data_IF_248168525294
#
_entry.id   IF_248168525294
#
_cell.length_a   1.000
_cell.length_b   1.000
_cell.length_c   1.000
_cell.angle_alpha   90.00
_cell.angle_beta   90.00
_cell.angle_gamma   90.00
#
_symmetry.space_group_name_H-M   'P 1'
#
loop_
_entity.id
_entity.type
_entity.pdbx_description
1 polymer ?
#
# COMPACT_ATOMS: atom_id res chain seq x y z
N UNK A 1 13.82 -11.56 -3.95
CA UNK A 1 12.17 -11.87 -3.13
C UNK A 1 12.39 -10.75 -2.65
N UNK A 2 11.38 -9.87 -3.01
CA UNK A 2 10.79 -9.17 -2.92
C UNK A 2 10.72 -7.96 -1.63
N UNK A 3 11.60 -6.96 -2.01
CA UNK A 3 12.43 -6.07 -1.67
C UNK A 3 11.16 -4.47 -1.26
N UNK A 4 9.83 -4.97 -0.95
CA UNK A 4 9.03 -3.81 -0.83
C UNK A 4 8.04 -4.15 0.59
N UNK A 5 9.16 -4.42 1.44
CA UNK A 5 8.55 -4.07 2.76
C UNK A 5 9.18 -2.69 3.29
N UNK A 6 7.49 -1.70 3.45
CA UNK A 6 7.64 -0.74 3.86
C UNK A 6 8.22 -1.17 5.43
N UNK A 7 9.33 -2.11 6.03
CA UNK A 7 9.70 -2.55 7.07
C UNK A 7 11.02 -1.59 6.51
N UNK A 8 11.63 -1.24 5.45
CA UNK A 8 13.00 -1.13 5.20
C UNK A 8 13.44 0.76 5.32
N UNK A 9 12.47 1.51 5.55
CA UNK A 9 12.80 3.16 5.79
C UNK A 9 11.43 3.58 6.94
N UNK A 10 11.59 4.49 7.34
CA UNK A 10 10.87 5.37 8.30
C UNK A 10 9.95 5.69 7.77
N UNK A 11 9.36 5.11 7.03
CA UNK A 11 7.76 5.38 5.78
C UNK A 11 6.78 5.26 6.92
N UNK A 12 7.30 4.70 7.87
CA UNK A 12 6.24 4.23 9.02
C UNK A 12 4.71 3.94 8.57
N UNK A 13 4.81 3.25 7.68
CA UNK A 13 3.15 2.87 6.87
C UNK A 13 2.44 3.53 6.25
N UNK A 14 3.15 5.27 6.44
CA UNK A 14 2.38 6.38 6.24
C UNK A 14 1.33 6.08 4.70
N UNK A 15 2.02 5.26 3.44
CA UNK A 15 1.26 4.46 2.78
C UNK A 15 0.03 4.01 3.35
N UNK A 16 -0.15 3.04 4.16
CA UNK A 16 -1.30 2.60 4.92
C UNK A 16 -2.13 4.06 5.42
N UNK A 17 -1.90 4.68 4.73
CA UNK A 17 -2.86 5.84 5.78
C UNK A 17 -4.36 5.77 5.05
N UNK A 18 -4.45 5.65 4.03
CA UNK A 18 -5.70 6.53 2.78
C UNK A 18 -5.91 4.54 2.08
N UNK A 19 -5.58 3.52 2.74
CA UNK A 19 -6.10 2.14 2.15
C UNK A 19 -5.73 2.05 0.82
N UNK A 20 -6.01 0.99 0.63
CA UNK A 20 -5.51 1.06 -1.04
C UNK A 20 -6.53 -0.09 -1.76
N UNK A 21 -6.62 -0.27 -2.87
CA UNK A 21 -7.65 -0.73 -3.82
C UNK A 21 -7.03 -2.34 -4.40
N UNK A 22 -7.72 -3.31 -3.86
CA UNK A 22 -8.01 -4.33 -3.54
C UNK A 22 -9.17 -5.18 -4.65
N UNK A 23 -8.69 -6.11 -5.14
CA UNK A 23 -9.33 -6.94 -6.57
C UNK A 23 -10.29 -7.73 -5.91
N UNK A 24 -11.66 -8.06 -6.72
CA UNK A 24 -12.16 -8.81 -5.70
C UNK A 24 -12.10 -10.28 -5.09
N UNK A 25 -10.89 -10.74 -6.33
CA UNK A 25 -10.24 -12.31 -6.09
C UNK A 25 -9.80 -11.98 -4.69
N UNK A 26 -8.42 -10.98 -4.58
CA UNK A 26 -7.50 -11.04 -3.44
C UNK A 26 -8.88 -10.39 -1.97
N UNK A 27 -9.52 -9.59 -2.58
CA UNK A 27 -10.57 -9.22 -0.84
C UNK A 27 -10.97 -10.28 -0.38
N UNK A 28 -11.73 -11.65 -1.37
CA UNK A 28 -12.22 -12.63 -1.02
C UNK A 28 -11.15 -14.01 -0.53
N UNK A 29 -10.27 -13.59 -0.79
CA UNK A 29 -8.60 -14.51 -0.35
C UNK A 29 -8.56 -14.05 0.93
N UNK A 30 -8.58 -12.68 1.59
CA UNK A 30 -8.51 -12.06 2.64
C UNK A 30 -9.55 -12.99 3.70
N UNK A 31 -10.78 -12.79 3.21
CA UNK A 31 -12.08 -13.50 4.45
C UNK A 31 -12.24 -14.41 4.58
N UNK A 32 -11.85 -15.45 3.11
CA UNK A 32 -11.61 -16.87 3.57
C UNK A 32 -10.37 -17.10 4.48
N UNK A 33 -9.62 -16.54 4.57
CA UNK A 33 -8.41 -16.88 5.57
C UNK A 33 -8.90 -16.17 6.94
N UNK A 34 -9.43 -15.40 7.06
CA UNK A 34 -10.09 -14.83 8.22
C UNK A 34 -9.11 -13.83 8.57
N UNK A 35 -8.52 -13.34 7.90
CA UNK A 35 -7.78 -12.12 8.18
C UNK A 35 -8.82 -10.47 7.89
N UNK A 36 -9.81 -11.34 7.01
CA UNK A 36 -10.56 -9.33 7.10
C UNK A 36 -11.79 -10.08 6.99
N UNK A 37 -12.94 -8.94 6.74
CA UNK A 37 -14.62 -8.91 7.11
C UNK A 37 -14.71 -8.43 5.75
N UNK A 38 -15.79 -8.51 5.46
CA UNK A 38 -16.69 -7.77 4.50
C UNK A 38 -17.13 -6.43 4.81
N UNK A 39 -16.64 -5.84 6.12
CA UNK A 39 -16.82 -4.83 6.38
C UNK A 39 -15.71 -3.35 6.42
N UNK A 40 -14.52 -4.46 6.11
CA UNK A 40 -13.04 -4.19 6.45
C UNK A 40 -13.01 -3.50 4.72
N UNK A 41 -13.92 -3.40 3.93
CA UNK A 41 -13.62 -2.85 2.47
C UNK A 41 -15.17 -2.06 2.45
N UNK A 42 -14.85 -0.67 1.22
CA UNK A 42 -16.02 -0.06 1.10
C UNK A 42 -15.97 -0.24 -0.56
N UNK A 43 -16.62 0.44 -1.26
CA UNK A 43 -16.92 -0.15 -2.69
C UNK A 43 -18.35 -1.13 -2.71
N UNK A 44 -18.45 -1.82 -3.92
CA UNK A 44 -17.44 -1.74 -5.32
C UNK A 44 -17.36 -0.58 -5.81
N UNK A 45 -16.49 -0.24 -6.66
CA UNK A 45 -16.24 1.02 -7.73
C UNK A 45 -15.59 0.80 -8.65
N UNK A 46 -16.18 1.46 -9.98
CA UNK A 46 -15.42 0.82 -11.44
C UNK A 46 -14.53 1.72 -11.83
N UNK A 47 -13.66 1.20 -11.99
CA UNK A 47 -12.19 2.18 -12.51
C UNK A 47 -12.10 2.67 -14.19
N UNK A 48 -11.43 3.82 -14.19
CA UNK A 48 -11.79 3.95 -15.77
C UNK A 48 -11.36 3.06 -17.40
N UNK A 49 -11.12 1.54 -16.99
CA UNK A 49 -10.54 0.73 -17.58
C UNK A 49 -12.04 -0.67 -17.39
N UNK A 50 -13.18 -0.11 -16.59
CA UNK A 50 -14.23 -1.06 -16.12
C UNK A 50 -13.98 -2.26 -15.34
N UNK A 51 -12.81 -1.98 -14.75
CA UNK A 51 -11.91 -3.31 -13.67
C UNK A 51 -12.83 -2.59 -12.40
N UNK A 52 -13.06 -3.64 -11.64
CA UNK A 52 -14.52 -3.94 -10.12
C UNK A 52 -13.53 -4.15 -9.49
N UNK A 53 -13.19 -3.00 -8.34
CA UNK A 53 -12.26 -2.64 -7.16
C UNK A 53 -12.81 -2.65 -5.69
N UNK A 54 -12.60 -2.80 -4.91
CA UNK A 54 -12.99 -3.14 -3.10
C UNK A 54 -12.08 -1.75 -2.76
N UNK A 55 -11.97 -0.72 -2.15
CA UNK A 55 -10.67 -0.27 -0.96
C UNK A 55 -10.99 -0.65 0.24
N UNK A 56 -9.77 -0.98 0.54
CA UNK A 56 -9.96 -1.37 2.46
C UNK A 56 -10.11 -0.14 3.20
N UNK A 57 -10.91 0.04 4.04
CA UNK A 57 -11.31 0.75 4.75
C UNK A 57 -10.33 1.66 5.76
N UNK A 58 -9.84 2.92 5.42
CA UNK A 58 -9.28 3.96 6.13
C UNK A 58 -10.07 4.16 7.80
N UNK A 59 -9.41 4.18 8.57
CA UNK A 59 -9.95 4.89 9.68
C UNK A 59 -8.98 5.89 10.03
N UNK A 60 -9.64 6.78 11.44
CA UNK A 60 -8.45 7.88 12.01
C UNK A 60 -6.59 6.92 12.23
N UNK A 61 -7.25 6.23 12.16
CA UNK A 61 -5.48 5.00 12.92
C UNK A 61 -4.43 4.40 11.12
N UNK A 62 -5.44 4.80 10.10
CA UNK A 62 -5.22 4.44 8.63
C UNK A 62 -5.81 3.47 8.07
N UNK A 63 -5.17 2.80 7.47
CA UNK A 63 -6.16 1.21 6.98
C UNK A 63 -5.93 -0.04 8.36
N UNK A 64 -7.54 -0.30 7.80
CA UNK A 64 -8.08 -1.40 8.71
C UNK A 64 -6.80 -2.46 8.92
N UNK A 65 -6.00 -2.69 8.48
CA UNK A 65 -5.00 -3.90 8.26
C UNK A 65 -3.88 -3.55 9.22
N UNK A 66 -3.53 -1.77 9.56
CA UNK A 66 -2.37 -1.30 10.24
C UNK A 66 -2.51 -2.48 11.74
N UNK A 67 -1.51 -2.68 12.33
CA UNK A 67 -1.39 -3.15 13.74
C UNK A 67 -1.61 -1.97 14.56
N UNK A 68 -1.61 -1.53 16.20
CA UNK A 68 -1.61 -1.09 16.85
C UNK A 68 -0.08 -0.58 17.17
N UNK A 69 0.65 -1.04 16.89
CA UNK A 69 2.06 -0.57 17.42
C UNK A 69 2.44 -0.15 16.04
N UNK A 70 2.21 0.18 14.76
CA UNK A 70 2.87 0.66 13.72
C UNK A 70 3.44 -0.73 12.93
N UNK A 71 3.10 -1.21 11.35
CA UNK A 71 3.45 -2.28 10.34
C UNK A 71 1.97 -2.42 10.50
N UNK A 72 1.85 -3.17 8.47
CA UNK A 72 0.52 -3.83 8.14
C UNK A 72 0.64 -5.07 8.54
N UNK A 73 -0.29 -6.09 9.05
CA UNK A 73 -0.33 -7.25 9.52
C UNK A 73 -0.46 -8.29 8.33
N UNK A 74 -0.81 -7.67 7.21
CA UNK A 74 -0.47 -8.49 6.22
C UNK A 74 1.09 -8.84 5.67
N UNK A 75 1.80 -7.98 6.01
CA UNK A 75 3.21 -8.29 5.88
C UNK A 75 3.33 -9.79 6.41
N UNK A 76 3.14 -10.26 7.35
CA UNK A 76 3.46 -11.90 7.91
C UNK A 76 2.64 -12.74 7.23
N UNK A 77 2.06 -12.43 5.67
CA UNK A 77 1.11 -13.46 5.39
C UNK A 77 1.72 -13.40 3.86
N UNK A 78 1.26 -14.11 3.06
CA UNK A 78 1.48 -14.27 1.33
C UNK A 78 0.14 -13.87 0.92
N UNK A 79 -0.55 -13.03 1.73
CA UNK A 79 -2.30 -12.64 1.08
C UNK A 79 -1.88 -11.01 1.11
N UNK A 80 -0.84 -10.10 0.65
CA UNK A 80 -0.33 -9.13 0.69
C UNK A 80 -1.22 -9.21 -1.20
N UNK A 81 -2.18 -7.83 -0.58
CA UNK A 81 -3.01 -7.28 -2.46
C UNK A 81 -1.93 -6.65 -3.78
N UNK A 82 -1.92 -6.87 -4.22
CA UNK A 82 -1.14 -6.74 -5.68
C UNK A 82 -0.77 -5.17 -5.17
N UNK A 83 -1.76 -4.47 -5.66
CA UNK A 83 -1.26 -3.21 -5.06
C UNK A 83 -0.77 -2.37 -4.02
N UNK A 84 -0.77 -3.15 -3.15
CA UNK A 84 -0.22 -2.80 -1.72
C UNK A 84 1.50 -3.14 -2.79
N UNK A 85 1.80 -3.84 -3.29
CA UNK A 85 3.26 -4.48 -3.46
C UNK A 85 3.55 -3.34 -4.70
N UNK A 86 2.89 -2.87 -5.40
CA UNK A 86 3.36 -1.60 -6.40
C UNK A 86 2.80 -0.24 -5.85
N UNK A 87 2.29 -0.08 -4.78
CA UNK A 87 1.94 1.10 -4.70
C UNK A 87 3.53 1.95 -3.96
N UNK A 88 3.20 3.26 -4.01
CA UNK A 88 2.97 3.86 -4.97
C UNK A 88 2.97 3.60 -6.45
N UNK A 89 2.13 3.71 -7.47
CA UNK A 89 2.13 2.81 -8.91
C UNK A 89 3.45 3.52 -9.73
N UNK A 90 3.68 4.63 -9.46
CA UNK A 90 4.27 5.38 -10.47
C UNK A 90 5.16 6.56 -9.33
N UNK A 91 6.20 7.55 -10.33
CA UNK A 91 6.83 8.69 -9.21
C UNK A 91 5.48 9.67 -9.50
N UNK A 92 4.55 9.87 -10.39
CA UNK A 92 3.87 11.07 -10.01
C UNK A 92 2.89 10.79 -8.77
N UNK A 93 1.50 9.60 -8.75
CA UNK A 93 1.11 9.35 -7.84
C UNK A 93 2.02 9.44 -6.14
N UNK A 94 3.56 9.14 -6.49
CA UNK A 94 4.23 8.86 -5.01
C UNK A 94 4.77 10.76 -4.84
N UNK A 95 4.48 11.68 -5.71
CA UNK A 95 4.88 12.71 -5.80
C UNK A 95 3.60 13.82 -4.96
N UNK A 96 2.38 12.99 -5.29
CA UNK A 96 1.30 13.96 -4.89
C UNK A 96 0.97 13.84 -4.03
N UNK A 97 1.52 11.92 -3.46
CA UNK A 97 1.27 11.66 -1.80
C UNK A 97 2.10 12.41 -0.99
N UNK A 98 3.53 12.83 -1.73
CA UNK A 98 4.29 13.41 -1.23
C UNK A 98 4.34 14.90 -0.41
N UNK A 99 3.31 15.60 -1.58
CA UNK A 99 3.02 17.29 -1.37
C UNK A 99 1.69 17.11 -0.09
N UNK A 100 0.61 15.86 -0.29
CA UNK A 100 -0.48 15.59 0.56
C UNK A 100 0.36 15.31 1.99
N UNK A 101 1.55 14.99 2.22
CA UNK A 101 2.11 14.52 3.28
C UNK A 101 1.77 13.32 3.82
N UNK A 102 1.21 12.52 2.59
CA UNK A 102 1.18 10.87 2.61
C UNK A 102 2.54 9.92 2.57
N UNK A 103 3.39 10.74 1.95
CA UNK A 103 4.55 9.59 1.48
C UNK A 103 5.84 10.45 1.85
N UNK A 104 6.13 10.76 3.31
CA UNK A 104 7.42 11.73 3.57
C UNK A 104 8.89 11.37 2.90
N UNK A 105 8.60 9.53 2.64
CA UNK A 105 9.81 8.96 2.14
C UNK A 105 10.50 9.15 0.55
N UNK A 106 8.83 9.59 -0.02
CA UNK A 106 9.60 10.05 -1.53
C UNK A 106 10.89 10.39 -1.75
N UNK A 107 11.58 11.17 -1.61
CA UNK A 107 13.18 11.42 -1.78
C UNK A 107 14.15 10.31 -1.60
N UNK A 108 13.58 9.29 -0.87
CA UNK A 108 14.39 8.02 -0.48
C UNK A 108 14.60 6.89 -1.63
N UNK A 109 13.58 7.48 -2.34
CA UNK A 109 13.46 6.44 -3.61
C UNK A 109 13.28 7.23 -4.95
N UNK A 110 12.96 8.29 -4.69
CA UNK A 110 13.04 9.08 -6.13
C UNK A 110 13.38 10.10 -6.94
N UNK A 111 14.61 10.48 -5.33
CA UNK A 111 15.51 11.72 -5.58
C UNK A 111 16.84 11.22 -6.47
N UNK A 112 16.64 12.18 -7.68
CA UNK A 112 18.15 12.02 -8.16
C UNK A 112 19.77 11.58 -7.60
N UNK A 113 19.67 12.22 -6.34
CA UNK A 113 20.66 11.89 -5.82
C UNK A 113 21.49 9.86 -5.18
N UNK A 114 20.15 9.13 -5.41
CA UNK A 114 20.65 8.03 -5.64
C UNK A 114 20.69 7.29 -6.72
N UNK A 115 20.47 8.09 -8.02
CA UNK A 115 20.29 7.40 -8.89
C UNK A 115 22.29 7.40 -9.32
N UNK A 116 22.91 7.62 -8.72
CA UNK A 116 24.54 7.89 -8.81
C UNK A 116 25.44 6.22 -8.05
N UNK A 117 24.33 5.57 -7.60
CA UNK A 117 25.72 4.70 -6.25
C UNK A 117 25.16 3.40 -6.66
N UNK A 118 24.25 3.19 -8.37
CA UNK A 118 24.39 1.84 -8.76
C UNK A 118 24.91 1.56 -10.02
N UNK A 119 25.53 2.53 -10.56
CA UNK A 119 25.87 2.28 -11.94
C UNK A 119 27.64 2.06 -11.93
N UNK A 120 28.22 1.86 -10.53
CA UNK A 120 29.62 1.86 -10.47
C UNK A 120 29.93 0.81 -9.25
N UNK A 121 30.01 -0.68 -9.59
CA UNK A 121 30.31 -1.37 -8.78
C UNK A 121 31.10 -2.83 -9.74
#
# INVERSE_FOLDING_TARGET
MDEFDCLGFDCRDACCRYGADVYPAEMKRLIDAGLARPSDFTGPDVDEEDEVMYRTRATRKGCVFLGPGRGCRLHATKLKPSVCSTFPLDEEEALEMHEEGAFPCYHLRFSPAQRVAVQGG
#
